data_IF_664503872889
#
_entry.id   IF_664503872889
#
_cell.length_a   1.000
_cell.length_b   1.000
_cell.length_c   1.000
_cell.angle_alpha   90.00
_cell.angle_beta   90.00
_cell.angle_gamma   90.00
#
_symmetry.space_group_name_H-M   'P 1'
#
loop_
_entity.id
_entity.type
_entity.pdbx_description
1 polymer ?
#
# COMPACT_ATOMS: atom_id res chain seq x y z
N UNK A 1 46.80 16.68 -4.05
CA UNK A 1 45.19 16.36 -3.68
C UNK A 1 45.31 15.32 -4.48
N UNK A 2 44.28 13.76 -3.71
CA UNK A 2 44.50 12.78 -4.67
C UNK A 2 42.89 12.42 -5.14
N UNK A 3 42.78 11.49 -6.19
CA UNK A 3 41.52 11.27 -6.63
C UNK A 3 41.14 10.16 -5.89
N UNK A 4 39.99 10.06 -5.51
CA UNK A 4 39.15 8.94 -4.42
C UNK A 4 39.10 7.85 -5.29
N UNK A 5 38.88 7.79 -6.76
CA UNK A 5 38.71 7.08 -7.21
C UNK A 5 39.52 5.86 -8.40
N UNK A 6 40.77 7.13 -8.26
CA UNK A 6 41.84 6.49 -9.33
C UNK A 6 43.50 6.94 -9.32
N UNK A 7 43.38 7.24 -7.31
CA UNK A 7 44.86 7.76 -6.63
C UNK A 7 45.65 8.98 -7.78
N UNK A 8 45.30 9.17 -8.77
CA UNK A 8 46.08 10.78 -9.55
C UNK A 8 46.38 11.71 -8.75
N UNK A 9 47.09 12.27 -8.85
CA UNK A 9 47.52 13.76 -8.28
C UNK A 9 46.88 14.01 -9.06
N UNK A 10 46.29 15.74 -8.57
CA UNK A 10 45.75 16.66 -9.16
C UNK A 10 45.50 18.31 -8.42
N UNK A 11 45.58 19.12 -8.89
CA UNK A 11 45.67 20.25 -8.55
C UNK A 11 44.18 21.07 -8.27
N UNK A 12 43.90 21.71 -7.36
CA UNK A 12 42.80 22.56 -7.07
C UNK A 12 42.73 23.69 -7.88
N UNK A 13 42.05 24.48 -8.68
CA UNK A 13 42.42 25.95 -8.98
C UNK A 13 41.80 27.09 -8.11
N UNK A 14 41.72 26.59 -6.85
CA UNK A 14 41.60 27.79 -6.24
C UNK A 14 39.61 28.15 -6.18
N UNK A 15 38.99 28.02 -6.81
CA UNK A 15 37.32 28.48 -7.04
C UNK A 15 36.65 27.28 -6.44
N UNK A 16 35.38 27.54 -5.77
CA UNK A 16 34.61 26.73 -4.81
C UNK A 16 34.93 25.86 -3.97
N UNK A 17 34.11 24.95 -3.94
CA UNK A 17 34.32 23.92 -3.21
C UNK A 17 35.48 22.85 -3.38
N UNK A 18 36.98 22.48 -3.01
CA UNK A 18 37.44 21.79 -2.38
C UNK A 18 36.89 20.42 -3.34
N UNK A 19 37.59 19.94 -4.52
CA UNK A 19 37.42 18.63 -5.67
C UNK A 19 37.71 17.43 -4.66
N UNK A 20 37.01 16.54 -4.81
CA UNK A 20 37.40 14.95 -4.52
C UNK A 20 37.85 14.17 -5.26
N UNK A 21 38.05 14.68 -6.61
CA UNK A 21 38.08 13.51 -8.10
C UNK A 21 38.66 14.21 -9.22
N UNK A 22 39.55 14.04 -10.15
CA UNK A 22 40.45 14.60 -10.99
C UNK A 22 39.85 14.95 -11.88
N UNK A 23 38.86 14.44 -11.99
CA UNK A 23 37.33 14.10 -13.28
C UNK A 23 35.97 14.15 -13.29
N UNK A 24 35.10 14.12 -14.00
CA UNK A 24 33.61 14.00 -13.91
C UNK A 24 33.76 12.84 -14.44
N UNK A 25 34.49 12.31 -15.08
CA UNK A 25 34.47 10.86 -15.19
C UNK A 25 34.94 9.63 -13.87
N UNK A 26 35.58 10.09 -12.93
CA UNK A 26 36.19 9.56 -11.81
C UNK A 26 34.75 9.91 -10.90
N UNK A 27 34.42 11.35 -10.48
CA UNK A 27 33.16 11.40 -9.67
C UNK A 27 32.13 10.34 -10.37
N UNK A 28 31.74 10.24 -11.35
CA UNK A 28 30.82 9.88 -11.44
C UNK A 28 30.67 7.99 -11.37
N UNK A 29 31.75 7.59 -11.79
CA UNK A 29 32.56 6.20 -11.75
C UNK A 29 32.26 5.84 -9.96
N UNK A 30 32.66 6.68 -8.87
CA UNK A 30 32.35 7.14 -7.45
C UNK A 30 30.53 6.70 -7.20
N UNK A 31 30.17 7.34 -7.66
CA UNK A 31 28.50 7.65 -7.21
C UNK A 31 27.96 6.28 -8.18
N UNK A 32 28.53 5.72 -8.99
CA UNK A 32 28.13 4.05 -9.40
C UNK A 32 28.81 3.01 -8.30
N UNK A 33 29.70 3.20 -8.26
CA UNK A 33 30.12 2.10 -6.95
C UNK A 33 29.08 2.50 -5.71
N UNK A 34 29.02 3.68 -5.37
CA UNK A 34 27.91 3.71 -4.40
C UNK A 34 26.76 3.35 -4.56
N UNK A 35 26.15 3.58 -5.17
CA UNK A 35 24.85 3.15 -5.82
C UNK A 35 24.60 1.44 -5.85
N UNK A 36 25.54 0.76 -6.03
CA UNK A 36 25.62 -0.75 -6.46
C UNK A 36 26.21 -1.61 -5.25
N UNK A 37 26.93 -0.31 -3.98
CA UNK A 37 26.84 -0.60 -2.74
C UNK A 37 25.68 -0.70 -2.14
N UNK A 38 24.79 0.24 -1.82
CA UNK A 38 23.62 0.38 -1.44
C UNK A 38 22.55 -0.24 -1.90
N UNK A 39 22.54 -0.60 -3.05
CA UNK A 39 21.60 -2.14 -3.64
C UNK A 39 22.13 -3.52 -3.39
N UNK A 40 23.45 -3.64 -3.02
CA UNK A 40 24.17 -4.68 -2.29
C UNK A 40 23.71 -5.29 -0.75
N UNK A 41 23.55 -4.14 -0.13
CA UNK A 41 23.04 -3.97 1.02
C UNK A 41 21.69 -4.29 1.22
N UNK A 42 20.86 -3.20 0.45
CA UNK A 42 19.40 -4.03 0.30
C UNK A 42 19.41 -4.87 -0.20
N UNK A 43 19.87 -5.46 -1.00
CA UNK A 43 19.36 -6.95 -1.13
C UNK A 43 19.40 -7.93 -0.57
N UNK A 44 20.22 -7.81 1.03
CA UNK A 44 20.01 -8.61 2.07
C UNK A 44 18.92 -8.45 3.48
N UNK A 45 17.93 -7.74 2.74
CA UNK A 45 16.62 -7.38 3.37
C UNK A 45 15.68 -7.11 2.38
N UNK A 46 15.01 -7.62 2.09
CA UNK A 46 13.63 -7.01 1.00
C UNK A 46 13.89 -5.98 0.82
N UNK A 47 13.68 -6.78 -0.79
CA UNK A 47 13.84 -5.82 -1.88
C UNK A 47 12.69 -4.74 -2.35
N UNK A 48 13.50 -3.53 -2.12
CA UNK A 48 12.19 -2.26 -2.91
C UNK A 48 13.44 -1.73 -4.22
N UNK A 49 12.98 -1.69 -5.74
CA UNK A 49 13.55 -0.94 -6.73
C UNK A 49 13.14 0.24 -6.70
N UNK A 50 14.17 1.22 -6.23
CA UNK A 50 14.14 2.58 -6.76
C UNK A 50 14.19 3.20 -8.49
N UNK A 51 13.48 2.96 -9.03
CA UNK A 51 13.45 3.65 -10.10
C UNK A 51 12.73 5.41 -9.83
N UNK A 52 13.68 6.43 -10.28
CA UNK A 52 13.89 7.46 -9.70
C UNK A 52 13.47 8.61 -11.25
N UNK A 53 12.27 8.29 -11.35
CA UNK A 53 11.50 9.41 -12.22
C UNK A 53 11.57 10.71 -11.60
N UNK A 54 12.16 11.79 -11.78
CA UNK A 54 12.32 13.12 -11.18
C UNK A 54 11.30 13.69 -12.01
N UNK A 55 10.26 14.01 -11.07
CA UNK A 55 9.49 15.15 -11.30
C UNK A 55 9.74 16.67 -11.02
N UNK A 56 10.15 17.05 -11.91
CA UNK A 56 10.57 19.06 -11.77
C UNK A 56 9.35 19.56 -11.40
N UNK A 57 9.24 19.74 -10.16
CA UNK A 57 8.12 20.73 -9.81
C UNK A 57 8.60 22.49 -9.93
N UNK A 58 8.19 23.32 -10.41
CA UNK A 58 8.69 24.85 -10.35
C UNK A 58 7.49 25.37 -10.08
N UNK A 59 7.33 26.08 -9.11
CA UNK A 59 7.10 27.50 -8.95
C UNK A 59 7.12 27.97 -6.88
N UNK A 60 8.18 29.12 -7.15
CA UNK A 60 8.04 30.14 -6.10
C UNK A 60 7.01 29.84 -4.86
N UNK A 61 7.86 29.28 -3.63
CA UNK A 61 7.26 29.47 -2.24
C UNK A 61 7.86 29.15 -1.23
N UNK A 62 8.83 30.08 -0.52
CA UNK A 62 9.39 29.83 0.41
C UNK A 62 8.49 28.32 1.65
N UNK A 63 9.23 27.28 1.31
CA UNK A 63 8.57 26.23 2.62
C UNK A 63 10.14 26.16 3.22
N UNK A 64 10.05 26.05 4.49
CA UNK A 64 11.26 25.66 5.44
C UNK A 64 11.44 24.28 5.55
N UNK A 65 12.47 23.80 4.81
CA UNK A 65 12.40 22.37 4.55
C UNK A 65 13.37 21.89 6.04
N UNK A 66 11.42 21.18 6.93
CA UNK A 66 11.73 20.18 7.89
C UNK A 66 11.39 18.79 6.94
N UNK A 67 12.58 18.01 6.96
CA UNK A 67 12.40 16.57 6.33
C UNK A 67 11.33 16.20 7.63
N UNK A 68 9.69 16.34 7.01
CA UNK A 68 9.10 15.33 7.34
C UNK A 68 9.32 13.96 6.81
N UNK A 69 9.69 12.98 7.25
CA UNK A 69 9.67 11.80 6.57
C UNK A 69 7.76 11.53 6.46
N UNK A 70 7.72 11.87 5.34
CA UNK A 70 6.02 10.84 4.92
C UNK A 70 6.94 10.04 4.88
N UNK A 71 6.70 9.03 5.47
CA UNK A 71 6.99 7.73 4.78
C UNK A 71 5.94 7.12 4.01
N UNK A 72 5.98 7.68 2.55
CA UNK A 72 4.82 7.32 1.92
C UNK A 72 4.81 5.46 1.55
N UNK A 73 4.18 5.27 2.68
CA UNK A 73 3.62 3.30 2.07
C UNK A 73 3.06 3.30 1.33
N UNK A 74 3.66 3.78 0.07
CA UNK A 74 2.84 3.24 -1.11
C UNK A 74 3.50 1.21 -1.48
N UNK A 75 2.74 1.09 -0.65
CA UNK A 75 2.99 -0.60 -1.05
C UNK A 75 2.83 -0.99 -2.32
N UNK A 76 3.91 -1.53 -3.15
CA UNK A 76 3.50 -2.69 -4.31
C UNK A 76 2.75 -3.49 -3.82
N UNK A 77 1.82 -3.42 -4.65
CA UNK A 77 0.52 -4.03 -5.21
C UNK A 77 -0.39 -3.86 -3.50
N UNK A 78 -1.10 -2.98 -4.02
CA UNK A 78 -2.41 -2.65 -2.88
C UNK A 78 -3.39 -3.91 -3.08
N UNK A 79 -3.18 -5.45 -1.35
CA UNK A 79 -3.12 -6.22 -1.34
C UNK A 79 -5.03 -5.78 -1.69
N UNK A 80 -5.92 -7.13 -1.81
CA UNK A 80 -7.44 -7.07 -2.07
C UNK A 80 -7.81 -6.61 -0.61
N UNK A 81 -7.27 -7.12 0.75
CA UNK A 81 -7.58 -6.23 1.87
C UNK A 81 -6.77 -4.84 2.16
N UNK A 82 -6.20 -4.32 1.13
CA UNK A 82 -5.84 -2.93 1.19
C UNK A 82 -6.53 -2.13 0.72
N UNK A 83 -7.19 -2.56 -0.57
CA UNK A 83 -8.38 -1.99 -1.76
C UNK A 83 -9.28 -1.85 -0.66
N UNK A 84 -9.82 -3.06 -0.05
CA UNK A 84 -10.96 -2.89 0.92
C UNK A 84 -11.01 -1.92 1.98
N UNK A 85 -9.58 -1.39 2.44
CA UNK A 85 -8.84 -0.75 3.38
C UNK A 85 -9.41 1.18 2.77
N UNK A 86 -8.76 1.06 1.67
CA UNK A 86 -9.06 2.39 0.74
C UNK A 86 -9.79 2.61 0.03
N UNK A 87 -11.27 2.06 0.07
CA UNK A 87 -12.42 2.10 -0.09
C UNK A 87 -13.08 2.75 1.35
N UNK A 88 -12.52 2.48 2.03
CA UNK A 88 -13.06 2.95 3.28
C UNK A 88 -14.11 2.09 3.97
N UNK A 89 -14.20 1.72 5.71
CA UNK A 89 -14.62 1.15 6.26
C UNK A 89 -15.96 0.28 5.14
N UNK A 90 -15.66 -0.61 5.09
CA UNK A 90 -17.13 -1.34 4.52
C UNK A 90 -18.43 -1.16 5.54
N UNK A 91 -19.76 -0.89 4.53
CA UNK A 91 -20.53 -0.55 5.49
C UNK A 91 -21.09 -2.08 6.44
N UNK A 92 -20.62 -3.00 6.48
CA UNK A 92 -20.02 -4.33 7.24
C UNK A 92 -19.78 -3.95 8.50
N UNK A 93 -18.20 -3.52 8.06
CA UNK A 93 -17.33 -3.06 9.66
C UNK A 93 -18.26 -1.85 10.21
N UNK A 94 -18.39 -1.22 9.74
CA UNK A 94 -19.42 -0.23 10.74
C UNK A 94 -20.68 -0.86 11.34
N UNK A 95 -21.54 -1.81 10.87
CA UNK A 95 -22.48 -2.32 11.20
C UNK A 95 -21.72 -2.97 12.55
N UNK A 96 -20.91 -4.07 12.26
CA UNK A 96 -20.26 -4.83 13.36
C UNK A 96 -19.50 -4.23 14.36
N UNK A 97 -19.04 -2.69 14.38
CA UNK A 97 -18.74 -2.23 15.28
C UNK A 97 -20.12 -1.21 15.93
N UNK A 98 -20.81 -1.16 15.40
CA UNK A 98 -21.92 -0.77 16.37
C UNK A 98 -22.54 -1.85 16.88
N UNK A 99 -22.64 -2.80 16.69
CA UNK A 99 -23.02 -3.82 17.41
C UNK A 99 -22.26 -4.32 18.44
N UNK A 100 -20.90 -4.31 18.31
CA UNK A 100 -19.76 -4.33 19.27
C UNK A 100 -19.87 -3.50 20.60
N UNK A 101 -20.36 -2.01 20.45
CA UNK A 101 -20.14 -1.28 21.34
C UNK A 101 -22.14 -0.94 21.88
N UNK A 102 -22.79 -1.87 21.27
CA UNK A 102 -23.99 -2.09 21.72
C UNK A 102 -24.67 -2.58 22.86
N UNK A 103 -23.29 -4.43 22.74
CA UNK A 103 -23.50 -5.12 23.21
C UNK A 103 -22.50 -4.45 24.47
N UNK A 104 -21.18 -4.13 24.40
CA UNK A 104 -20.44 -3.40 25.30
C UNK A 104 -21.64 -2.44 26.27
N UNK A 105 -21.82 -1.76 25.53
CA UNK A 105 -23.24 -0.58 26.90
C UNK A 105 -24.31 -1.27 27.59
N UNK A 106 -24.60 -2.74 26.69
CA UNK A 106 -25.66 -3.22 27.47
C UNK A 106 -25.17 -4.11 28.81
N UNK A 107 -24.05 -4.74 28.57
CA UNK A 107 -23.02 -5.44 29.73
C UNK A 107 -22.50 -4.28 31.03
N UNK A 108 -22.32 -3.08 30.10
CA UNK A 108 -21.91 -1.76 31.61
C UNK A 108 -23.18 -1.67 32.46
N UNK A 109 -22.62 -1.92 33.72
CA UNK A 109 -23.47 -1.68 35.05
C UNK A 109 -23.67 -0.19 35.18
N UNK A 110 -22.80 0.91 34.54
CA UNK A 110 -23.02 2.23 34.50
C UNK A 110 -24.09 2.84 33.65
N UNK A 111 -24.71 1.64 32.46
CA UNK A 111 -25.53 2.34 31.68
C UNK A 111 -27.34 2.35 32.19
N UNK A 112 -27.42 3.68 31.97
CA UNK A 112 -28.62 4.08 32.48
C UNK A 112 -30.20 2.69 32.16
N UNK A 113 -30.95 2.29 32.91
CA UNK A 113 -32.16 1.21 32.20
C UNK A 113 -33.06 2.02 31.15
N UNK A 114 -33.16 3.55 30.99
CA UNK A 114 -33.94 4.04 30.30
C UNK A 114 -33.26 3.91 28.65
N UNK A 115 -31.93 3.45 28.76
CA UNK A 115 -30.83 4.10 27.79
C UNK A 115 -31.30 2.27 26.87
N UNK A 116 -31.70 1.12 27.47
CA UNK A 116 -31.35 -0.50 26.87
C UNK A 116 -32.38 -0.48 26.19
N UNK A 117 -33.31 0.24 25.85
CA UNK A 117 -34.12 0.02 25.13
C UNK A 117 -34.17 -0.02 23.56
N UNK A 118 -33.61 1.57 23.58
CA UNK A 118 -32.76 2.18 22.54
C UNK A 118 -31.58 1.24 21.73
N UNK A 119 -30.54 0.95 22.72
CA UNK A 119 -29.65 -0.06 22.63
C UNK A 119 -29.80 -1.41 21.83
N UNK A 120 -30.66 -2.10 22.51
CA UNK A 120 -31.06 -3.21 22.09
C UNK A 120 -32.07 -3.19 20.41
N UNK A 121 -33.29 -2.11 20.23
CA UNK A 121 -33.26 -1.75 19.02
C UNK A 121 -32.19 -1.87 17.99
N UNK A 122 -31.07 -0.72 18.28
CA UNK A 122 -30.14 -0.67 17.51
C UNK A 122 -28.96 -2.01 17.31
N UNK A 123 -29.08 -2.75 18.11
CA UNK A 123 -28.50 -4.40 18.24
C UNK A 123 -29.39 -4.88 17.04
N UNK A 124 -30.43 -4.56 17.23
CA UNK A 124 -31.49 -6.09 16.47
C UNK A 124 -31.28 -5.56 14.97
N UNK A 125 -31.03 -3.59 14.96
CA UNK A 125 -31.41 -3.70 13.54
C UNK A 125 -29.94 -3.64 13.03
N UNK A 126 -28.63 -3.60 13.26
CA UNK A 126 -27.74 -4.04 12.81
C UNK A 126 -27.61 -5.40 12.75
N UNK A 127 -28.24 -6.30 13.38
CA UNK A 127 -27.93 -7.68 13.43
C UNK A 127 -28.32 -7.98 11.98
N UNK A 128 -29.80 -7.75 11.62
CA UNK A 128 -30.76 -8.01 10.32
C UNK A 128 -29.85 -7.21 9.19
N UNK A 129 -29.25 -5.53 9.58
CA UNK A 129 -28.58 -5.33 8.64
C UNK A 129 -27.60 -6.35 7.74
N UNK A 130 -26.65 -6.80 8.72
CA UNK A 130 -25.70 -7.79 8.07
C UNK A 130 -26.20 -9.19 7.88
N UNK A 131 -27.25 -9.99 8.47
CA UNK A 131 -27.52 -10.91 7.85
C UNK A 131 -28.30 -10.83 6.43
N UNK A 132 -28.91 -9.65 6.12
CA UNK A 132 -29.37 -9.22 4.75
C UNK A 132 -27.91 -9.21 3.77
N UNK A 133 -27.03 -8.31 4.25
CA UNK A 133 -25.62 -8.37 3.42
C UNK A 133 -25.28 -9.87 3.08
N UNK A 134 -25.14 -10.51 4.03
CA UNK A 134 -24.36 -12.20 4.09
C UNK A 134 -25.30 -13.15 3.44
N UNK A 135 -26.98 -12.68 3.29
CA UNK A 135 -27.80 -13.32 2.24
C UNK A 135 -27.29 -12.89 0.68
N UNK A 136 -27.63 -11.91 0.65
CA UNK A 136 -27.28 -11.44 -0.88
C UNK A 136 -25.55 -11.16 -1.14
N UNK A 137 -24.56 -11.87 -0.52
CA UNK A 137 -23.47 -11.61 -0.88
C UNK A 137 -23.54 -13.78 -1.46
N UNK A 138 -24.13 -14.19 -0.68
CA UNK A 138 -24.03 -16.05 -0.72
C UNK A 138 -24.94 -16.38 -1.73
N UNK A 139 -26.46 -15.52 -2.12
CA UNK A 139 -27.40 -15.62 -3.15
C UNK A 139 -26.40 -15.10 -4.59
N UNK A 140 -25.76 -14.29 -4.22
CA UNK A 140 -24.98 -13.76 -5.69
C UNK A 140 -23.88 -15.01 -6.12
N UNK A 141 -22.91 -15.39 -4.66
CA UNK A 141 -22.40 -15.97 -5.62
C UNK A 141 -22.58 -17.46 -5.82
N UNK A 142 -23.78 -17.89 -5.55
CA UNK A 142 -24.34 -19.10 -6.14
C UNK A 142 -25.39 -19.35 -7.42
N UNK A 143 -25.93 -17.65 -7.52
CA UNK A 143 -26.49 -17.58 -8.96
C UNK A 143 -25.29 -16.93 -9.87
N UNK A 144 -24.19 -17.03 -9.78
CA UNK A 144 -22.99 -17.00 -10.54
C UNK A 144 -22.46 -17.87 -10.79
N UNK A 145 -22.23 -19.38 -10.24
CA UNK A 145 -21.97 -20.88 -10.12
C UNK A 145 -23.17 -21.62 -11.00
N UNK A 146 -24.58 -21.27 -10.53
CA UNK A 146 -25.63 -22.11 -11.89
C UNK A 146 -25.55 -21.35 -12.50
N UNK A 147 -25.20 -20.35 -13.24
CA UNK A 147 -24.97 -19.26 -14.39
C UNK A 147 -23.73 -19.99 -15.62
N UNK A 148 -22.97 -20.40 -14.69
CA UNK A 148 -21.87 -20.70 -15.07
C UNK A 148 -21.77 -22.03 -16.67
N UNK A 149 -22.20 -21.41 -17.94
CA UNK A 149 -22.64 -22.03 -19.01
C UNK A 149 -21.99 -23.67 -18.92
N UNK A 150 -23.20 -24.17 -19.60
CA UNK A 150 -23.29 -25.35 -20.41
C UNK A 150 -23.01 -25.51 -22.06
N UNK A 151 -21.84 -25.29 -21.81
CA UNK A 151 -21.12 -25.54 -23.04
C UNK A 151 -20.82 -26.55 -23.39
N UNK A 152 -21.68 -27.55 -23.23
CA UNK A 152 -22.08 -29.18 -24.29
C UNK A 152 -21.95 -29.02 -25.72
N UNK A 153 -20.45 -28.39 -26.15
CA UNK A 153 -20.04 -28.82 -27.30
C UNK A 153 -18.42 -29.36 -27.68
N UNK A 154 -18.32 -30.79 -26.91
CA UNK A 154 -17.65 -31.93 -26.92
C UNK A 154 -18.42 -32.27 -28.13
N UNK A 155 -18.13 -31.73 -29.86
CA UNK A 155 -17.90 -32.19 -31.10
C UNK A 155 -16.77 -33.31 -31.35
N UNK A 156 -17.34 -34.55 -31.20
CA UNK A 156 -16.47 -36.04 -31.42
C UNK A 156 -16.17 -35.99 -32.47
N UNK A 157 -14.73 -35.63 -32.65
CA UNK A 157 -14.01 -35.67 -34.46
C UNK A 157 -14.07 -37.26 -34.27
N UNK A 158 -14.14 -38.26 -35.19
CA UNK A 158 -14.15 -39.76 -35.30
C UNK A 158 -12.52 -39.49 -36.62
N UNK A 159 -11.52 -40.47 -36.25
CA UNK A 159 -10.32 -40.23 -37.17
C UNK A 159 -10.52 -41.04 -37.77
N UNK A 160 -9.85 -40.68 -39.15
CA UNK A 160 -10.15 -41.01 -40.28
C UNK A 160 -8.89 -42.02 -40.94
N UNK A 161 -9.21 -43.11 -40.79
CA UNK A 161 -8.68 -44.29 -41.44
C UNK A 161 -8.21 -43.95 -43.06
#
# INVERSE_FOLDING_TARGET
MHCKTCGKIFSWNGHGRRPSYCSDTCRRKANRAKKRQEQAENTSGTSYSTSRESIRVTSSGKIDNVPLSIVSQVRDDITNRDFEKMMGHGFTDDLEFVKQIAKKAMTDDTTPASALPGLAKTLLDASKQLDSLDHDSSNSSLESLLKGETTDDVVFRPESQ
#
